data_IF_048975215024
#
_entry.id   IF_048975215024
#
_cell.length_a   1.000
_cell.length_b   1.000
_cell.length_c   1.000
_cell.angle_alpha   90.00
_cell.angle_beta   90.00
_cell.angle_gamma   90.00
#
_symmetry.space_group_name_H-M   'P 1'
#
loop_
_entity.id
_entity.type
_entity.pdbx_description
1 polymer ?
#
# COMPACT_ATOMS: atom_id res chain seq x y z
N UNK A 1 -19.23 3.33 -24.38
CA UNK A 1 -19.40 4.80 -23.58
C UNK A 1 -19.41 3.84 -21.75
N UNK A 2 -20.57 3.73 -21.71
CA UNK A 2 -20.57 3.54 -20.62
C UNK A 2 -19.79 2.12 -19.83
N UNK A 3 -19.26 1.50 -20.47
CA UNK A 3 -18.13 0.00 -20.78
C UNK A 3 -17.14 0.59 -20.06
N UNK A 4 -16.68 2.08 -20.87
CA UNK A 4 -15.21 2.61 -20.22
C UNK A 4 -15.32 3.11 -18.64
N UNK A 5 -16.61 3.32 -18.48
CA UNK A 5 -16.86 4.18 -17.28
C UNK A 5 -16.85 2.94 -16.05
N UNK A 6 -17.40 1.63 -16.62
CA UNK A 6 -17.20 0.14 -15.69
C UNK A 6 -15.84 -0.17 -16.02
N UNK A 7 -15.10 -0.17 -17.13
CA UNK A 7 -13.48 -0.60 -16.74
C UNK A 7 -12.72 0.64 -15.55
N UNK A 8 -13.24 1.49 -15.63
CA UNK A 8 -11.97 2.40 -14.89
C UNK A 8 -12.32 2.11 -13.46
N UNK A 9 -13.88 1.95 -12.95
CA UNK A 9 -14.67 2.08 -11.65
C UNK A 9 -13.88 0.51 -11.27
N UNK A 10 -13.49 -0.38 -11.99
CA UNK A 10 -12.72 -1.60 -11.63
C UNK A 10 -11.46 -1.95 -11.61
N UNK A 11 -11.12 -0.99 -11.93
CA UNK A 11 -9.71 -0.76 -11.14
C UNK A 11 -9.02 -1.24 -10.19
N UNK A 12 -7.80 -1.89 -9.36
CA UNK A 12 -8.00 -2.01 -8.19
C UNK A 12 -7.17 -1.13 -7.37
N UNK A 13 -7.26 -1.05 -6.06
CA UNK A 13 -6.56 0.04 -5.29
C UNK A 13 -5.78 -0.96 -4.80
N UNK A 14 -4.60 -0.36 -4.35
CA UNK A 14 -3.73 -1.32 -3.20
C UNK A 14 -3.14 -0.02 -2.31
N UNK A 15 -3.33 -0.66 -1.17
CA UNK A 15 -2.80 0.34 0.10
C UNK A 15 -1.42 -0.33 0.26
N UNK A 16 -0.16 0.45 0.46
CA UNK A 16 1.24 0.09 0.09
C UNK A 16 1.85 0.35 1.49
N UNK A 17 2.08 -0.75 2.68
CA UNK A 17 2.73 0.24 3.88
C UNK A 17 3.90 -0.33 4.11
N UNK A 18 4.93 0.69 4.28
CA UNK A 18 5.91 0.89 4.87
C UNK A 18 6.29 -0.14 5.97
N UNK A 19 6.91 -0.70 6.67
CA UNK A 19 7.21 -1.45 7.74
C UNK A 19 8.25 -0.90 8.12
N UNK A 20 9.58 -0.06 7.51
CA UNK A 20 10.67 -0.12 7.78
C UNK A 20 11.08 1.25 8.64
N UNK A 21 12.25 1.26 9.10
CA UNK A 21 12.63 2.14 10.89
C UNK A 21 12.46 3.68 10.38
N UNK A 22 12.06 4.42 9.07
CA UNK A 22 11.35 5.27 8.85
C UNK A 22 10.15 5.69 9.69
N UNK A 23 9.27 4.25 9.67
CA UNK A 23 7.87 4.24 10.19
C UNK A 23 7.84 4.16 11.74
N UNK A 24 8.62 4.01 12.66
CA UNK A 24 9.05 3.81 14.04
C UNK A 24 8.58 5.72 14.17
N UNK A 25 9.18 6.20 13.49
CA UNK A 25 8.77 7.61 14.32
C UNK A 25 7.69 7.97 14.78
N UNK A 26 7.68 8.98 16.14
CA UNK A 26 6.36 8.98 16.56
C UNK A 26 6.07 10.18 16.17
N UNK A 27 4.87 10.48 16.37
CA UNK A 27 4.35 12.06 16.08
C UNK A 27 2.80 12.02 16.98
N UNK A 28 2.82 12.78 17.69
CA UNK A 28 1.97 12.94 18.80
C UNK A 28 1.00 11.59 19.06
N UNK A 29 1.99 10.40 19.72
CA UNK A 29 1.57 10.05 20.73
C UNK A 29 1.58 8.68 19.90
N UNK A 30 1.87 8.36 18.66
CA UNK A 30 1.36 7.45 18.12
C UNK A 30 2.68 7.10 16.70
N UNK A 31 3.03 6.55 16.46
CA UNK A 31 4.15 6.03 15.18
C UNK A 31 3.27 6.54 13.72
N UNK A 32 4.25 6.33 12.84
CA UNK A 32 4.07 6.87 12.12
C UNK A 32 2.95 5.55 10.97
N UNK A 33 4.00 4.04 11.65
CA UNK A 33 3.32 3.37 11.37
C UNK A 33 1.38 2.88 11.56
N UNK A 34 1.18 3.57 12.92
CA UNK A 34 0.12 3.44 13.47
C UNK A 34 -0.76 3.99 12.52
N UNK A 35 -0.32 5.52 12.29
CA UNK A 35 -0.94 6.41 11.60
C UNK A 35 -1.59 5.63 10.08
N UNK A 36 -0.66 5.30 9.70
CA UNK A 36 -0.92 4.53 8.33
C UNK A 36 -1.45 3.11 8.08
N UNK A 37 -1.78 2.75 9.23
CA UNK A 37 -2.76 1.38 9.52
C UNK A 37 -3.61 1.86 9.59
N UNK A 38 -4.49 2.87 10.30
CA UNK A 38 -5.51 3.96 10.29
C UNK A 38 -5.77 4.39 9.29
N UNK A 39 -4.98 4.93 8.64
CA UNK A 39 -5.52 5.67 7.26
C UNK A 39 -6.32 4.75 6.22
N UNK A 40 -5.23 3.98 6.23
CA UNK A 40 -5.25 3.02 5.53
C UNK A 40 -6.46 1.88 5.35
N UNK A 41 -6.65 1.74 6.46
CA UNK A 41 -8.10 0.95 6.81
C UNK A 41 -9.03 1.49 6.73
N UNK A 42 -9.47 2.98 6.92
CA UNK A 42 -10.54 3.77 6.71
C UNK A 42 -10.69 4.00 5.19
N UNK A 43 -9.88 4.28 4.71
CA UNK A 43 -9.57 4.18 3.25
C UNK A 43 -10.69 3.10 2.57
N UNK A 44 -10.00 1.91 3.05
CA UNK A 44 -10.24 0.59 2.56
C UNK A 44 -12.00 0.83 2.53
N UNK A 45 -12.27 0.99 4.09
CA UNK A 45 -13.34 0.53 4.18
C UNK A 45 -14.55 1.80 3.10
N UNK A 46 -13.66 2.72 2.79
CA UNK A 46 -15.00 3.44 2.05
C UNK A 46 -14.51 3.12 0.47
N UNK A 47 -13.72 2.68 0.05
CA UNK A 47 -13.43 2.19 -0.69
C UNK A 47 -14.20 1.14 -1.20
N UNK A 48 -14.17 0.00 -0.23
CA UNK A 48 -14.94 -1.48 -0.73
C UNK A 48 -16.67 -1.16 -0.49
N UNK A 49 -16.66 0.15 0.50
CA UNK A 49 -18.54 0.40 0.03
C UNK A 49 -18.76 0.64 -1.07
N UNK A 50 -17.93 1.31 -1.52
CA UNK A 50 -18.23 1.81 -3.14
C UNK A 50 -17.99 0.90 -4.08
N UNK A 51 -17.69 -0.55 -3.79
CA UNK A 51 -17.64 -1.86 -4.75
C UNK A 51 -16.34 -1.59 -5.24
N UNK A 52 -15.29 -0.89 -5.11
CA UNK A 52 -13.88 -0.70 -5.31
C UNK A 52 -13.46 -2.44 -4.87
N UNK A 53 -12.10 -2.40 -6.15
CA UNK A 53 -11.63 -3.51 -5.56
C UNK A 53 -10.28 -3.13 -4.22
N UNK A 54 -10.03 -3.40 -3.24
CA UNK A 54 -9.03 -3.27 -2.58
C UNK A 54 -8.06 -4.21 -2.12
N UNK A 55 -6.98 -4.20 -2.24
CA UNK A 55 -5.81 -5.34 -1.81
C UNK A 55 -4.98 -4.46 -0.84
N UNK A 56 -3.73 -4.86 -0.46
CA UNK A 56 -2.88 -4.23 0.24
C UNK A 56 -1.67 -5.14 0.68
N UNK A 57 -0.67 -4.57 0.92
CA UNK A 57 0.89 -4.84 0.61
C UNK A 57 1.66 -4.16 1.97
N UNK A 58 2.43 -5.01 2.50
CA UNK A 58 3.13 -4.70 3.39
C UNK A 58 4.54 -5.09 2.62
N UNK A 59 5.23 -4.48 3.39
CA UNK A 59 6.77 -4.39 2.99
C UNK A 59 7.62 -3.66 4.27
N UNK A 60 9.23 -4.17 4.05
CA UNK A 60 10.09 -3.10 4.56
C UNK A 60 11.30 -3.40 3.82
N UNK A 61 12.21 -4.36 4.47
CA UNK A 61 13.34 -5.11 3.58
C UNK A 61 13.20 -5.90 2.42
N UNK A 62 11.61 -6.87 2.31
CA UNK A 62 11.00 -7.58 1.35
C UNK A 62 9.71 -7.52 1.49
N UNK A 63 8.72 -7.98 0.76
CA UNK A 63 7.52 -8.10 0.41
C UNK A 63 6.71 -9.11 2.13
N UNK A 64 6.11 -8.55 2.77
CA UNK A 64 5.71 -8.97 4.12
C UNK A 64 4.58 -9.57 3.96
N UNK A 65 3.21 -9.21 3.34
CA UNK A 65 2.21 -9.44 2.93
C UNK A 65 1.59 -9.09 2.37
N UNK A 66 0.91 -9.80 1.29
CA UNK A 66 0.55 -9.32 -0.28
C UNK A 66 -1.03 -10.24 -0.20
N UNK A 67 -2.09 -9.08 -0.24
CA UNK A 67 -3.54 -9.34 -0.16
C UNK A 67 -3.97 -8.95 -1.70
N UNK A 68 -4.20 -10.05 -3.08
CA UNK A 68 -4.51 -9.35 -3.79
C UNK A 68 -5.99 -8.77 -3.66
N UNK A 69 -6.37 -7.44 -4.63
CA UNK A 69 -7.09 -6.44 -4.43
C UNK A 69 -8.30 -7.43 -4.80
N UNK A 70 -9.71 -7.09 -3.81
CA UNK A 70 -10.83 -7.63 -4.49
C UNK A 70 -12.10 -7.06 -3.33
N UNK A 71 -13.27 -7.06 -4.36
CA UNK A 71 -14.35 -6.36 -3.43
C UNK A 71 -15.55 -7.00 -2.79
N UNK A 72 -15.09 -8.39 -2.32
CA UNK A 72 -16.14 -8.97 -1.89
C UNK A 72 -16.57 -8.69 -0.15
N UNK A 73 -17.21 -9.22 0.55
CA UNK A 73 -17.81 -8.54 1.17
C UNK A 73 -16.49 -8.64 2.70
N UNK A 74 -16.17 -9.85 2.60
CA UNK A 74 -15.11 -10.64 3.73
C UNK A 74 -13.89 -9.73 3.51
N UNK A 75 -13.36 -8.87 2.41
CA UNK A 75 -12.07 -8.04 2.41
C UNK A 75 -11.71 -7.55 3.27
N UNK A 76 -12.78 -6.45 3.90
CA UNK A 76 -12.18 -5.57 4.54
C UNK A 76 -11.85 -6.22 6.30
N UNK A 77 -12.46 -7.49 6.44
CA UNK A 77 -11.70 -8.45 7.63
C UNK A 77 -10.98 -8.73 8.03
N UNK A 78 -10.54 -9.08 6.50
CA UNK A 78 -8.63 -9.51 5.68
C UNK A 78 -7.60 -8.68 6.18
N UNK A 79 -8.02 -7.20 5.41
CA UNK A 79 -7.44 -6.15 5.21
C UNK A 79 -7.13 -5.79 6.97
N UNK A 80 -7.70 -5.66 7.32
CA UNK A 80 -7.54 -5.39 9.09
C UNK A 80 -6.76 -6.24 9.76
N UNK A 81 -7.13 -7.88 9.92
CA UNK A 81 -6.19 -8.59 10.25
C UNK A 81 -4.64 -8.45 9.46
N UNK A 82 -4.77 -7.89 8.42
CA UNK A 82 -3.39 -7.86 7.97
C UNK A 82 -2.66 -7.14 8.78
N UNK A 83 -3.35 -5.82 8.81
CA UNK A 83 -3.02 -4.81 9.35
C UNK A 83 -2.46 -4.99 10.78
N UNK A 84 -4.09 -5.28 11.47
CA UNK A 84 -3.46 -5.10 12.98
C UNK A 84 -2.22 -6.33 13.13
N UNK A 85 -1.78 -6.87 12.64
CA UNK A 85 -0.81 -8.03 12.65
C UNK A 85 0.73 -7.90 12.19
N UNK A 86 0.63 -6.39 11.57
CA UNK A 86 1.77 -6.28 11.08
C UNK A 86 2.76 -6.25 12.63
N UNK A 87 4.04 -6.90 12.11
CA UNK A 87 4.91 -7.33 13.57
C UNK A 87 6.43 -7.04 12.87
N UNK A 88 6.73 -5.49 13.30
CA UNK A 88 8.14 -5.42 12.29
C UNK A 88 9.25 -5.26 12.80
N UNK A 89 10.62 -5.79 12.59
CA UNK A 89 11.58 -5.13 13.18
C UNK A 89 12.35 -3.95 12.89
N UNK A 90 11.61 -2.84 11.90
CA UNK A 90 11.58 -1.87 12.04
C UNK A 90 12.72 -1.57 10.79
N UNK A 91 13.56 -2.66 9.61
CA UNK A 91 14.60 -2.50 9.27
C UNK A 91 14.93 -1.49 8.01
N UNK A 92 15.71 -1.52 7.68
CA UNK A 92 15.85 -0.28 6.62
C UNK A 92 14.81 -0.95 5.22
N UNK A 93 14.25 0.32 4.46
CA UNK A 93 13.32 -0.28 3.58
C UNK A 93 13.98 -0.28 2.18
N UNK A 94 13.37 -1.30 1.58
CA UNK A 94 14.19 -1.74 0.15
C UNK A 94 12.81 -1.15 -1.46
N UNK A 95 12.98 0.24 -1.38
CA UNK A 95 12.37 0.92 -2.32
C UNK A 95 12.34 -0.39 -3.79
N UNK A 96 13.76 -0.37 -4.21
CA UNK A 96 13.97 -1.22 -5.11
C UNK A 96 13.63 -2.39 -5.25
N UNK A 97 13.62 -3.32 -4.06
CA UNK A 97 13.02 -4.99 -4.18
C UNK A 97 11.44 -4.64 -4.15
N UNK A 98 11.07 -3.56 -3.79
CA UNK A 98 9.53 -3.20 -3.75
C UNK A 98 8.77 -2.95 -5.13
N UNK A 99 9.91 -2.05 -5.84
CA UNK A 99 9.33 -1.57 -6.88
C UNK A 99 9.29 -2.84 -8.09
N UNK A 100 9.99 -3.92 -7.91
CA UNK A 100 10.21 -5.27 -8.97
C UNK A 100 9.37 -6.21 -8.72
N UNK A 101 8.89 -6.04 -7.25
CA UNK A 101 7.92 -7.08 -6.68
C UNK A 101 6.35 -6.59 -7.70
N UNK A 102 6.21 -5.11 -7.14
CA UNK A 102 5.01 -5.08 -8.22
C UNK A 102 4.99 -4.85 -9.32
N UNK A 103 6.22 -4.89 -10.16
CA UNK A 103 6.08 -5.19 -11.55
C UNK A 103 5.71 -6.49 -12.22
N UNK A 104 6.21 -7.39 -11.29
CA UNK A 104 6.20 -8.17 -11.46
C UNK A 104 4.76 -9.00 -10.90
N UNK A 105 4.19 -8.79 -9.70
CA UNK A 105 2.43 -9.13 -9.42
C UNK A 105 1.71 -8.55 -9.76
N UNK A 106 1.85 -7.17 -10.03
CA UNK A 106 0.51 -5.88 -10.27
C UNK A 106 0.88 -5.97 -11.67
N UNK A 107 0.12 -7.00 -12.40
CA UNK A 107 0.02 -6.64 -14.32
C UNK A 107 -0.56 -6.10 -14.88
N UNK A 108 -1.81 -5.62 -14.07
CA UNK A 108 -3.67 -5.07 -14.04
C UNK A 108 -3.00 -3.89 -13.94
N UNK A 109 -3.53 -2.85 -14.95
CA UNK A 109 -3.69 -1.16 -14.67
C UNK A 109 -4.35 -1.01 -12.84
N UNK A 110 -3.96 -0.14 -12.18
CA UNK A 110 -3.82 -0.13 -10.61
C UNK A 110 -3.70 1.30 -9.70
N UNK A 111 -4.17 1.45 -8.94
CA UNK A 111 -4.16 2.52 -8.12
C UNK A 111 -3.03 2.07 -7.39
N UNK A 112 -2.12 2.91 -6.88
CA UNK A 112 -0.91 2.61 -5.88
C UNK A 112 -0.71 2.97 -4.66
N UNK A 113 -1.56 3.35 -3.35
CA UNK A 113 -1.07 4.22 -2.24
C UNK A 113 0.06 4.16 -1.73
N UNK A 114 0.96 4.75 -1.44
CA UNK A 114 1.87 4.33 -0.65
C UNK A 114 1.71 4.78 0.52
N UNK A 115 1.71 4.53 1.84
CA UNK A 115 2.42 4.95 3.09
C UNK A 115 3.66 4.85 3.34
N UNK A 116 4.15 5.86 3.58
CA UNK A 116 5.69 6.10 3.83
C UNK A 116 6.07 7.65 4.51
N UNK A 117 7.12 7.23 4.51
CA UNK A 117 7.89 9.11 5.51
C UNK A 117 7.96 9.55 4.10
N UNK A 118 7.59 10.87 4.44
CA UNK A 118 8.37 11.94 3.09
C UNK A 118 9.61 12.37 3.02
N UNK A 119 10.38 12.05 4.17
CA UNK A 119 11.87 12.03 3.61
C UNK A 119 12.22 11.17 2.78
N UNK A 120 11.63 10.00 2.73
CA UNK A 120 11.81 8.46 2.20
C UNK A 120 11.59 8.71 1.02
N UNK A 121 10.38 9.58 0.65
CA UNK A 121 10.04 9.56 -0.49
C UNK A 121 10.88 10.46 -1.65
N UNK A 122 11.47 11.23 -0.92
CA UNK A 122 12.83 11.86 -1.16
C UNK A 122 14.19 11.19 -2.26
N UNK A 123 14.40 10.01 -0.92
CA UNK A 123 15.01 9.22 -1.28
C UNK A 123 14.65 8.37 -2.44
N UNK A 124 13.78 8.01 -2.22
CA UNK A 124 12.81 6.91 -3.80
C UNK A 124 12.88 7.53 -4.70
N UNK A 125 13.09 8.92 -4.98
CA UNK A 125 12.81 9.72 -6.23
C UNK A 125 14.39 9.13 -6.70
N UNK A 126 15.67 9.32 -6.18
CA UNK A 126 16.68 9.57 -6.21
C UNK A 126 17.26 8.16 -6.95
N UNK A 127 16.64 7.14 -6.26
CA UNK A 127 16.72 5.88 -6.36
C UNK A 127 16.28 4.97 -7.55
N UNK A 128 15.28 5.61 -8.19
CA UNK A 128 14.45 5.15 -9.31
C UNK A 128 14.38 6.54 -10.28
N UNK A 129 15.22 7.08 -10.76
CA UNK A 129 15.06 8.08 -11.70
C UNK A 129 14.03 7.58 -12.85
N UNK A 130 14.25 6.67 -13.75
CA UNK A 130 13.25 6.59 -14.83
C UNK A 130 11.84 6.33 -14.68
N UNK A 131 11.74 5.80 -12.90
CA UNK A 131 9.74 5.68 -13.20
C UNK A 131 9.60 6.67 -13.05
N UNK A 132 10.40 8.43 -12.44
CA UNK A 132 9.40 9.04 -12.28
C UNK A 132 9.38 9.93 -14.11
N UNK A 133 10.33 9.56 -14.98
CA UNK A 133 10.62 9.62 -16.33
C UNK A 133 9.32 8.66 -16.79
N UNK A 134 8.66 8.18 -16.71
CA UNK A 134 7.69 7.43 -16.94
C UNK A 134 6.35 7.81 -17.12
#
# INVERSE_FOLDING_TARGET
>A
MVNQFQDEKAQPIYSIIDTGRVMKMPFNGLSLLDYAINSSLAFSNIALKKKDKVGLISFSAKIESILKANAKLSQLQQIMERLYNINTQFPDSDFNMLYSNLRKRITQRSLLMLYTNFEHISALKRQLPYAGHQ
#
